data_IF_146903516704
#
_entry.id   IF_146903516704
#
_cell.length_a   1.000
_cell.length_b   1.000
_cell.length_c   1.000
_cell.angle_alpha   90.00
_cell.angle_beta   90.00
_cell.angle_gamma   90.00
#
_symmetry.space_group_name_H-M   'P 1'
#
loop_
_entity.id
_entity.type
_entity.pdbx_description
1 polymer ?
#
# COMPACT_ATOMS: atom_id res chain seq x y z
N UNK A 1 43.75 47.52 -51.30
CA UNK A 1 44.73 47.43 -49.85
C UNK A 1 43.39 47.25 -48.67
N UNK A 2 44.19 45.82 -48.06
CA UNK A 2 43.67 45.48 -46.32
C UNK A 2 42.07 45.72 -45.95
N UNK A 3 41.19 44.92 -45.20
CA UNK A 3 41.63 43.81 -44.98
C UNK A 3 40.57 42.57 -44.52
N UNK A 4 41.10 41.24 -44.73
CA UNK A 4 39.85 40.11 -44.25
C UNK A 4 40.16 39.98 -42.60
N UNK A 5 39.12 39.15 -42.20
CA UNK A 5 39.49 38.17 -41.02
C UNK A 5 38.74 38.22 -39.56
N UNK A 6 38.17 37.13 -39.53
CA UNK A 6 37.50 36.95 -37.91
C UNK A 6 36.35 37.96 -37.60
N UNK A 7 35.51 37.40 -37.08
CA UNK A 7 35.13 36.26 -36.45
C UNK A 7 33.69 35.69 -36.98
N UNK A 8 33.77 33.70 -37.04
CA UNK A 8 32.86 33.22 -37.20
C UNK A 8 32.41 32.67 -35.65
N UNK A 9 30.83 32.40 -36.05
CA UNK A 9 30.22 31.31 -35.43
C UNK A 9 30.09 31.48 -34.01
N UNK A 10 28.45 32.54 -33.31
CA UNK A 10 28.28 31.76 -32.37
C UNK A 10 27.05 30.98 -32.03
N UNK A 11 27.53 29.74 -31.83
CA UNK A 11 26.19 28.14 -32.15
C UNK A 11 24.78 28.37 -31.07
N UNK A 12 23.91 28.27 -31.41
CA UNK A 12 22.92 28.19 -30.91
C UNK A 12 22.96 26.93 -29.88
N UNK A 13 23.66 27.06 -28.82
CA UNK A 13 23.32 25.99 -27.65
C UNK A 13 21.80 25.89 -26.92
N UNK A 14 20.66 26.16 -27.57
CA UNK A 14 19.23 25.59 -27.18
C UNK A 14 19.68 24.32 -26.00
N UNK A 15 19.88 24.49 -24.55
CA UNK A 15 20.07 23.86 -23.53
C UNK A 15 18.75 22.79 -23.07
N UNK A 16 18.78 21.93 -24.09
CA UNK A 16 17.76 20.56 -23.61
C UNK A 16 17.79 20.12 -22.46
N UNK A 17 17.37 21.08 -21.36
CA UNK A 17 16.90 20.29 -20.07
C UNK A 17 16.09 19.27 -20.21
N UNK A 18 16.84 18.02 -20.06
CA UNK A 18 15.97 16.78 -19.61
C UNK A 18 15.82 16.58 -18.31
N UNK A 19 14.14 16.57 -18.47
CA UNK A 19 13.31 16.38 -17.23
C UNK A 19 13.58 14.54 -17.38
N UNK A 20 14.58 14.59 -16.44
CA UNK A 20 14.87 12.91 -16.08
C UNK A 20 13.71 12.38 -15.12
N UNK A 21 12.01 12.29 -15.80
CA UNK A 21 11.08 12.57 -14.33
C UNK A 21 11.20 10.68 -13.72
N UNK A 22 11.92 10.64 -12.37
CA UNK A 22 12.23 9.89 -11.60
C UNK A 22 10.05 10.05 -11.08
N UNK A 23 9.61 9.43 -11.84
CA UNK A 23 8.51 8.89 -11.32
C UNK A 23 8.60 8.12 -10.24
N UNK A 24 8.57 8.77 -9.26
CA UNK A 24 8.40 7.81 -8.07
C UNK A 24 6.67 6.88 -7.93
N UNK A 25 7.19 5.74 -8.22
CA UNK A 25 6.18 4.23 -7.73
C UNK A 25 6.03 4.72 -6.40
N UNK A 26 5.16 5.48 -6.21
CA UNK A 26 4.85 5.53 -4.64
C UNK A 26 3.89 4.18 -4.53
N UNK A 27 4.43 3.33 -4.19
CA UNK A 27 3.88 1.35 -3.22
C UNK A 27 2.75 2.19 -2.65
N UNK A 28 1.78 1.91 -3.55
CA UNK A 28 0.62 2.10 -2.67
C UNK A 28 0.15 1.06 -1.61
N UNK A 29 0.97 0.32 -1.11
CA UNK A 29 0.97 -0.55 -0.36
C UNK A 29 1.45 0.09 1.06
N UNK A 30 0.63 0.42 2.16
CA UNK A 30 0.89 0.93 3.55
C UNK A 30 -0.17 2.46 3.44
N UNK A 31 -0.99 2.46 2.03
CA UNK A 31 -2.18 3.65 2.39
C UNK A 31 -2.97 3.42 3.16
N UNK A 32 -3.71 4.06 3.65
CA UNK A 32 -4.95 3.97 4.53
C UNK A 32 -5.84 3.52 3.94
N UNK A 33 -6.82 2.21 4.55
CA UNK A 33 -8.33 1.64 3.83
C UNK A 33 -9.35 1.48 5.18
N UNK A 34 -10.25 1.46 5.02
CA UNK A 34 -11.30 1.05 5.89
C UNK A 34 -11.84 -0.23 4.83
N UNK A 35 -12.18 -1.37 5.35
CA UNK A 35 -12.89 -2.48 4.95
C UNK A 35 -14.42 -1.98 4.44
N UNK A 36 -15.10 -2.47 3.41
CA UNK A 36 -16.48 -2.15 3.51
C UNK A 36 -17.63 -3.10 4.34
N UNK A 37 -17.04 -4.26 4.48
CA UNK A 37 -17.72 -4.98 5.58
C UNK A 37 -16.75 -5.38 6.70
N UNK A 38 -17.61 -4.96 7.83
CA UNK A 38 -17.12 -5.52 8.98
C UNK A 38 -17.84 -6.20 9.87
N UNK A 39 -17.72 -7.21 10.47
CA UNK A 39 -18.03 -8.32 11.46
C UNK A 39 -18.87 -7.32 12.44
N UNK A 40 -19.90 -8.05 12.97
CA UNK A 40 -20.87 -7.17 14.15
C UNK A 40 -19.81 -7.35 15.32
N UNK A 41 -19.82 -6.49 16.07
CA UNK A 41 -18.96 -6.31 16.87
C UNK A 41 -17.27 -6.21 16.66
N UNK A 42 -17.12 -5.97 15.44
CA UNK A 42 -15.64 -5.67 14.35
C UNK A 42 -14.77 -6.87 14.67
N UNK A 43 -13.42 -6.29 14.31
CA UNK A 43 -12.51 -7.81 14.31
C UNK A 43 -11.70 -7.97 15.11
N UNK A 44 -11.19 -8.90 15.13
CA UNK A 44 -10.51 -10.17 16.18
C UNK A 44 -8.91 -9.66 15.84
N UNK A 45 -8.14 -10.00 17.00
CA UNK A 45 -6.80 -9.72 17.12
C UNK A 45 -5.97 -10.64 16.51
N UNK A 46 -6.76 -11.56 16.45
CA UNK A 46 -6.38 -13.36 15.88
C UNK A 46 -6.23 -13.42 14.70
N UNK A 47 -7.03 -12.41 13.87
CA UNK A 47 -7.85 -12.82 12.54
C UNK A 47 -7.08 -12.10 11.38
N UNK A 48 -7.11 -12.32 10.40
CA UNK A 48 -6.50 -12.04 9.34
C UNK A 48 -7.65 -11.87 7.78
N UNK A 49 -8.01 -10.49 7.72
CA UNK A 49 -9.20 -10.36 6.70
C UNK A 49 -8.70 -9.43 5.49
N UNK A 50 -9.10 -10.02 4.44
CA UNK A 50 -8.67 -9.53 3.26
C UNK A 50 -10.44 -9.32 2.19
N UNK A 51 -9.53 -7.90 1.85
CA UNK A 51 -10.55 -7.64 0.75
C UNK A 51 -10.47 -7.05 -0.49
N UNK A 52 -10.58 -8.21 -1.53
CA UNK A 52 -10.27 -8.31 -2.88
C UNK A 52 -11.17 -7.37 -2.96
N UNK A 53 -10.81 -6.20 -4.30
CA UNK A 53 -11.47 -5.16 -5.10
C UNK A 53 -11.69 -4.15 -3.89
N UNK A 54 -11.10 -3.75 -3.14
CA UNK A 54 -10.89 -2.79 -2.80
C UNK A 54 -10.97 -1.19 -3.56
N UNK A 55 -12.20 -0.31 -3.56
CA UNK A 55 -11.70 0.94 -4.47
C UNK A 55 -10.75 1.91 -3.85
N UNK A 56 -10.46 1.61 -2.20
CA UNK A 56 -9.80 2.87 -1.61
C UNK A 56 -8.36 2.43 -1.77
N UNK A 57 -7.91 1.13 -2.19
CA UNK A 57 -6.28 0.71 -2.80
C UNK A 57 -6.41 0.64 -4.27
N UNK A 58 -5.54 1.28 -4.45
CA UNK A 58 -4.54 1.31 -5.95
C UNK A 58 -3.99 -0.33 -6.50
N UNK A 59 -3.84 -1.13 -5.30
CA UNK A 59 -3.41 -2.26 -5.60
C UNK A 59 -4.69 -2.87 -5.61
N UNK A 60 -5.76 -2.67 -4.88
CA UNK A 60 -7.55 -3.85 -4.56
C UNK A 60 -7.63 -4.38 -3.72
N UNK A 61 -6.60 -4.49 -2.54
CA UNK A 61 -6.15 -5.20 -1.50
C UNK A 61 -6.23 -4.21 -0.31
N UNK A 62 -7.50 -4.58 0.55
CA UNK A 62 -7.77 -3.52 1.54
C UNK A 62 -7.42 -5.35 2.83
N UNK A 63 -6.42 -4.40 3.10
CA UNK A 63 -5.56 -6.10 4.47
C UNK A 63 -6.35 -5.79 5.84
N UNK A 64 -7.24 -6.28 6.74
CA UNK A 64 -7.19 -6.14 8.13
C UNK A 64 -6.32 -7.35 8.93
N UNK A 65 -5.43 -6.97 9.67
CA UNK A 65 -4.90 -7.89 10.54
C UNK A 65 -4.49 -7.08 12.06
N UNK A 66 -4.49 -8.15 13.13
CA UNK A 66 -4.56 -8.05 14.53
C UNK A 66 -5.14 -6.42 15.05
N UNK A 67 -6.11 -6.59 14.38
CA UNK A 67 -7.18 -5.64 14.73
C UNK A 67 -8.12 -6.13 15.92
N UNK A 68 -8.23 -5.62 17.22
CA UNK A 68 -9.64 -5.51 18.01
C UNK A 68 -10.07 -4.64 17.83
N UNK A 69 -11.69 -5.02 17.64
CA UNK A 69 -12.77 -3.65 17.43
C UNK A 69 -12.77 -3.27 16.36
N UNK A 70 -13.71 -2.32 15.70
CA UNK A 70 -14.08 -2.11 14.71
C UNK A 70 -13.59 -0.67 13.76
N UNK A 71 -12.66 -0.56 13.13
CA UNK A 71 -11.81 0.38 12.16
C UNK A 71 -12.81 1.71 12.09
N UNK A 72 -14.15 1.71 12.40
CA UNK A 72 -14.87 2.75 12.12
C UNK A 72 -15.55 3.18 13.84
N UNK A 73 -15.23 2.88 14.47
CA UNK A 73 -15.00 3.04 16.00
C UNK A 73 -13.69 3.64 16.34
N UNK A 74 -13.32 4.71 15.91
CA UNK A 74 -12.22 5.50 16.57
C UNK A 74 -11.96 6.21 17.56
N UNK A 75 -11.32 6.25 18.58
CA UNK A 75 -10.85 7.40 19.82
C UNK A 75 -10.75 8.57 18.97
N UNK A 76 -11.05 9.73 19.85
CA UNK A 76 -11.71 9.67 20.87
C UNK A 76 -13.36 9.50 20.41
N UNK A 77 -14.18 9.59 19.18
CA UNK A 77 -15.91 9.86 19.22
C UNK A 77 -15.88 8.57 18.98
N UNK A 78 -15.74 7.61 19.95
CA UNK A 78 -16.35 6.48 19.94
C UNK A 78 -18.07 6.15 20.17
N UNK A 79 -18.56 5.28 19.18
CA UNK A 79 -20.13 5.54 20.18
C UNK A 79 -20.19 4.83 21.13
N UNK A 80 -20.87 5.60 22.58
CA UNK A 80 -20.82 5.32 23.92
C UNK A 80 -21.34 3.64 24.12
N UNK A 81 -20.19 3.11 24.75
CA UNK A 81 -20.22 2.36 24.94
C UNK A 81 -20.13 0.57 24.57
N UNK A 82 -19.44 0.49 23.04
CA UNK A 82 -19.16 -0.44 22.45
C UNK A 82 -17.75 -0.78 22.87
N UNK A 83 -17.75 -2.32 23.20
CA UNK A 83 -16.67 -2.89 23.26
C UNK A 83 -15.65 -2.83 22.04
N UNK A 84 -15.80 -2.14 20.98
CA UNK A 84 -15.05 -1.99 19.71
C UNK A 84 -14.43 -1.14 18.83
N UNK A 85 -13.95 -0.03 20.10
CA UNK A 85 -13.41 0.84 20.12
C UNK A 85 -11.99 0.64 19.65
N UNK A 86 -11.41 1.58 18.86
CA UNK A 86 -9.75 1.32 18.62
C UNK A 86 -9.18 2.65 18.74
N UNK A 87 -7.99 2.79 19.24
CA UNK A 87 -6.80 3.70 18.50
C UNK A 87 -6.42 4.11 17.19
N UNK A 88 -6.39 5.40 16.80
CA UNK A 88 -6.49 6.02 15.48
C UNK A 88 -4.94 4.90 15.04
N UNK A 89 -4.13 5.11 16.18
CA UNK A 89 -2.51 4.22 16.15
C UNK A 89 -2.86 2.80 15.57
N UNK A 90 -4.14 2.10 16.38
CA UNK A 90 -4.12 0.64 15.86
C UNK A 90 -4.91 0.24 14.98
N UNK A 91 -5.66 1.14 14.33
CA UNK A 91 -5.91 1.05 12.57
C UNK A 91 -4.95 1.62 11.38
N UNK A 92 -4.24 2.44 12.01
CA UNK A 92 -3.09 2.89 10.77
C UNK A 92 -1.83 1.34 10.67
N UNK A 93 -1.94 0.64 12.11
CA UNK A 93 -1.14 -0.37 11.97
C UNK A 93 -1.71 -2.07 10.93
N UNK A 94 -2.78 -1.49 11.55
CA UNK A 94 -3.58 -3.00 11.16
C UNK A 94 -4.31 -3.26 10.32
N UNK A 95 -4.65 -2.09 9.82
CA UNK A 95 -5.51 -2.03 8.41
C UNK A 95 -4.83 -0.92 7.15
N UNK A 96 -4.50 -1.45 5.90
CA UNK A 96 -3.64 -0.62 5.33
C UNK A 96 -4.42 -1.52 3.73
N UNK A 97 -3.89 -0.39 2.54
CA UNK A 97 -3.62 -1.00 1.27
C UNK A 97 -2.58 -2.28 1.21
N UNK A 98 -2.87 -3.32 0.85
CA UNK A 98 -1.63 -4.51 0.98
C UNK A 98 -1.71 -4.93 -0.68
N UNK A 99 -0.70 -5.56 -0.89
CA UNK A 99 -0.54 -6.73 -2.07
C UNK A 99 -0.03 -7.76 -2.32
N UNK A 100 -1.08 -8.43 -3.19
CA UNK A 100 -0.40 -9.67 -3.61
C UNK A 100 0.60 -9.72 -4.35
N UNK A 101 1.66 -10.79 -3.40
CA UNK A 101 3.63 -10.38 -3.58
C UNK A 101 3.59 -12.42 -4.05
N UNK A 102 2.84 -13.31 -3.68
CA UNK A 102 3.17 -14.21 -4.05
C UNK A 102 1.58 -15.01 -4.32
N UNK A 103 1.58 -15.93 -5.52
CA UNK A 103 0.21 -16.37 -6.26
C UNK A 103 0.73 -18.09 -6.42
N UNK A 104 -0.23 -19.43 -6.34
CA UNK A 104 -0.25 -20.52 -5.96
C UNK A 104 0.83 -20.30 -7.88
N UNK A 105 1.59 -21.72 -8.13
CA UNK A 105 2.12 -21.31 -9.33
C UNK A 105 0.72 -21.96 -10.90
N UNK A 106 1.11 -21.06 -11.96
CA UNK A 106 -0.12 -21.42 -12.88
C UNK A 106 -1.61 -20.68 -12.50
N UNK A 107 -1.56 -19.86 -11.59
CA UNK A 107 -2.67 -18.93 -11.11
C UNK A 107 -3.03 -17.95 -12.35
N UNK A 108 -1.93 -17.00 -12.80
CA UNK A 108 -1.99 -16.35 -13.96
C UNK A 108 -2.44 -14.86 -13.02
N UNK A 109 -2.02 -14.67 -11.71
CA UNK A 109 -2.48 -13.79 -10.79
C UNK A 109 -1.80 -12.67 -10.91
N UNK A 110 -1.84 -11.49 -10.82
CA UNK A 110 -0.85 -10.17 -10.92
C UNK A 110 -0.50 -9.93 -9.52
N UNK A 111 0.76 -9.83 -9.17
CA UNK A 111 1.83 -9.77 -8.41
C UNK A 111 2.36 -8.64 -8.02
N UNK A 112 3.40 -7.89 -7.25
CA UNK A 112 3.72 -6.43 -7.17
C UNK A 112 5.31 -7.29 -5.64
N UNK A 113 6.02 -6.50 -5.86
CA UNK A 113 7.18 -6.58 -4.62
C UNK A 113 6.90 -5.45 -3.79
N UNK A 114 6.75 -5.93 -2.45
CA UNK A 114 6.23 -5.26 -1.32
C UNK A 114 7.93 -4.29 -1.06
N UNK A 115 7.43 -3.04 -0.69
CA UNK A 115 7.92 -1.93 -0.31
C UNK A 115 8.97 -2.20 0.80
N UNK A 116 9.89 -1.21 0.94
CA UNK A 116 10.42 -1.26 2.52
C UNK A 116 9.18 -1.09 3.51
N UNK A 117 9.94 -1.68 4.59
CA UNK A 117 8.78 -1.67 6.20
C UNK A 117 7.58 -2.50 5.51
N UNK A 118 7.67 -3.58 4.51
CA UNK A 118 6.72 -4.63 4.36
C UNK A 118 7.70 -5.93 4.09
N UNK A 119 6.79 -7.42 4.50
CA UNK A 119 7.26 -8.81 3.84
C UNK A 119 6.50 -9.14 3.20
N UNK A 120 6.85 -10.36 2.37
CA UNK A 120 5.92 -10.89 1.71
C UNK A 120 5.82 -11.81 2.27
N UNK A 121 4.13 -12.14 3.10
CA UNK A 121 4.13 -13.45 3.70
C UNK A 121 2.84 -14.10 3.75
N UNK A 122 2.86 -15.56 3.05
CA UNK A 122 1.49 -16.19 3.35
C UNK A 122 0.68 -16.05 4.31
N UNK A 123 -0.31 -15.22 4.31
CA UNK A 123 -1.64 -15.13 5.26
C UNK A 123 -2.93 -15.78 4.65
N UNK A 124 -2.96 -16.24 3.59
CA UNK A 124 -4.05 -16.79 3.26
C UNK A 124 -3.94 -18.21 2.37
N UNK A 125 -3.71 -19.81 3.59
CA UNK A 125 -3.54 -20.51 3.00
C UNK A 125 -4.91 -21.64 2.34
N UNK A 126 -6.04 -20.86 2.80
CA UNK A 126 -7.39 -21.56 2.34
C UNK A 126 -8.03 -20.25 1.84
N UNK A 127 -9.18 -21.30 1.08
CA UNK A 127 -9.70 -20.08 0.01
C UNK A 127 -9.79 -20.35 -1.37
N UNK A 128 -10.41 -19.64 -2.24
CA UNK A 128 -10.45 -19.91 -3.92
C UNK A 128 -9.08 -19.69 -3.64
N UNK A 129 -8.23 -19.42 -5.71
CA UNK A 129 -7.35 -19.18 -5.93
C UNK A 129 -6.84 -17.99 -5.95
N UNK A 130 -8.09 -17.02 -6.11
CA UNK A 130 -8.14 -15.69 -6.02
C UNK A 130 -7.66 -14.90 -4.83
N UNK A 131 -8.13 -15.37 -3.39
CA UNK A 131 -7.49 -15.51 -2.36
C UNK A 131 -6.60 -15.62 -1.88
N UNK A 132 -6.16 -17.07 -1.85
CA UNK A 132 -4.94 -17.75 -1.48
C UNK A 132 -3.44 -17.33 -1.84
N UNK A 133 -2.59 -17.57 -0.84
CA UNK A 133 -1.37 -16.84 -1.25
C UNK A 133 -0.98 -16.28 -0.21
N UNK A 134 0.71 -15.32 -0.95
CA UNK A 134 1.17 -14.46 -0.31
C UNK A 134 0.89 -12.61 -0.17
N UNK A 135 1.00 -12.12 0.63
CA UNK A 135 0.71 -10.49 0.59
C UNK A 135 2.21 -9.33 1.28
N UNK A 136 2.16 -8.27 0.68
CA UNK A 136 2.87 -7.53 2.14
C UNK A 136 1.94 -6.85 2.79
N UNK A 137 3.04 -7.46 3.83
CA UNK A 137 2.27 -7.32 5.29
C UNK A 137 3.62 -6.33 6.12
N UNK A 138 2.94 -5.56 7.17
CA UNK A 138 4.24 -4.66 7.70
C UNK A 138 5.13 -5.39 8.63
N UNK A 139 6.23 -5.35 8.21
CA UNK A 139 7.42 -6.00 8.91
C UNK A 139 7.48 -5.83 10.76
N UNK A 140 7.32 -6.44 11.66
CA UNK A 140 6.56 -6.01 13.11
C UNK A 140 8.19 -6.15 13.64
N UNK A 141 8.91 -6.08 12.85
CA UNK A 141 10.57 -5.58 13.45
C UNK A 141 10.97 -4.20 13.09
N UNK A 142 10.10 -3.31 12.40
CA UNK A 142 10.29 -1.94 12.06
C UNK A 142 9.33 -1.35 12.61
N UNK A 143 9.78 -0.74 14.01
CA UNK A 143 8.67 0.13 14.51
C UNK A 143 7.80 1.54 13.34
N UNK A 144 6.22 1.49 13.24
CA UNK A 144 5.93 2.55 13.13
C UNK A 144 6.42 3.67 13.69
N UNK A 145 7.00 4.66 13.54
CA UNK A 145 7.40 5.76 13.79
C UNK A 145 6.57 6.93 13.15
#
# INVERSE_FOLDING_TARGET
MSGKWLELLGFVAVAAVGLVGTGCAESAVGDPCVPEQVPEGGFLASETYLETSSVQCATRVCLVRELAGDPNNVEPECPGGTTTCVSPSDVERSVYCSCRCGAPEGSGLPTCGCPGGFLCEEILETGGDGLRGSYCVRDPTLEVQ
#
